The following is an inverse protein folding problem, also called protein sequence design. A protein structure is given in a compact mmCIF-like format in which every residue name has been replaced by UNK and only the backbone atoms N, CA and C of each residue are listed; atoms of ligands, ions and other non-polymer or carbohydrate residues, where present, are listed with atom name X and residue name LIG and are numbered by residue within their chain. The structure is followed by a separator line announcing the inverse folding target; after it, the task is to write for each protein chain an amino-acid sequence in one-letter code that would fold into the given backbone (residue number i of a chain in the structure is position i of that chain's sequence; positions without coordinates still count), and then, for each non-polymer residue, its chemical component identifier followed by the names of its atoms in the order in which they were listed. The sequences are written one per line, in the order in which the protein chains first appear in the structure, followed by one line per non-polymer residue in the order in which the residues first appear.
data_IF_824549293626
#
_entry.id   IF_824549293626
#
_cell.length_a   1.000
_cell.length_b   1.000
_cell.length_c   1.000
_cell.angle_alpha   90.00
_cell.angle_beta   90.00
_cell.angle_gamma   90.00
#
_symmetry.space_group_name_H-M   'P 1'
#
loop_
_entity.id
_entity.type
_entity.pdbx_description
1 polymer ?
#
# COMPACT_ATOMS: atom_id res chain seq x y z
N UNK A 1 0.54 1.27 -30.69
CA UNK A 1 0.75 0.39 -29.46
C UNK A 1 0.78 1.19 -28.44
N UNK A 2 1.43 2.52 -28.63
CA UNK A 2 1.25 3.58 -27.24
C UNK A 2 0.04 3.99 -26.90
N UNK A 3 -1.10 4.38 -27.82
CA UNK A 3 -1.84 4.97 -26.88
C UNK A 3 -2.65 3.65 -25.90
N UNK A 4 -2.91 2.77 -26.49
CA UNK A 4 -3.50 1.61 -25.62
C UNK A 4 -3.15 1.44 -24.58
N UNK A 5 -1.53 1.62 -24.42
CA UNK A 5 -1.09 1.32 -22.90
C UNK A 5 -1.11 2.79 -21.90
N UNK A 6 -1.21 3.95 -22.92
CA UNK A 6 -1.53 4.96 -22.11
C UNK A 6 -2.93 5.04 -20.90
N UNK A 7 -3.76 4.29 -21.97
CA UNK A 7 -5.52 4.33 -21.22
C UNK A 7 -5.51 3.05 -20.58
N UNK A 8 -4.64 2.32 -20.80
CA UNK A 8 -4.55 1.37 -19.40
C UNK A 8 -4.51 1.56 -18.32
N UNK A 9 -3.00 2.57 -18.52
CA UNK A 9 -2.47 2.99 -17.19
C UNK A 9 -3.72 4.27 -16.44
N UNK A 10 -4.18 4.61 -17.32
CA UNK A 10 -5.35 5.71 -16.77
C UNK A 10 -6.23 5.13 -16.37
N UNK A 11 -6.91 4.08 -16.68
CA UNK A 11 -7.91 3.22 -16.31
C UNK A 11 -7.61 2.26 -15.49
N UNK A 12 -6.22 1.70 -15.22
CA UNK A 12 -5.93 1.20 -13.41
C UNK A 12 -6.23 2.18 -12.62
N UNK A 13 -5.78 3.56 -12.53
CA UNK A 13 -5.70 4.75 -11.85
C UNK A 13 -7.40 5.04 -11.17
N UNK A 14 -7.74 5.44 -12.22
CA UNK A 14 -9.17 5.41 -12.08
C UNK A 14 -10.09 4.62 -11.08
N UNK A 15 -9.83 3.32 -11.61
CA UNK A 15 -10.53 1.97 -10.85
C UNK A 15 -10.10 2.10 -9.14
N UNK A 16 -8.80 2.39 -9.07
CA UNK A 16 -8.21 2.38 -8.03
C UNK A 16 -8.67 3.65 -7.07
N UNK A 17 -8.96 4.40 -7.45
CA UNK A 17 -9.43 5.63 -6.98
C UNK A 17 -10.53 5.75 -6.50
N UNK A 18 -11.58 5.22 -7.35
CA UNK A 18 -12.94 4.90 -7.07
C UNK A 18 -13.51 3.76 -5.83
N UNK A 19 -12.32 2.89 -6.28
CA UNK A 19 -12.71 1.65 -5.10
C UNK A 19 -12.27 2.46 -3.94
N UNK A 20 -11.15 2.94 -3.49
CA UNK A 20 -10.35 3.23 -2.65
C UNK A 20 -11.44 4.81 -1.97
N UNK A 21 -12.41 5.50 -2.62
CA UNK A 21 -13.53 6.30 -2.17
C UNK A 21 -14.15 6.12 -1.75
N UNK A 22 -14.68 4.79 -2.03
CA UNK A 22 -15.79 3.82 -2.20
C UNK A 22 -16.12 3.26 -0.94
N UNK A 23 -14.71 2.37 -0.78
CA UNK A 23 -14.23 1.91 0.44
C UNK A 23 -14.06 2.18 1.78
N UNK A 24 -13.40 3.28 1.83
CA UNK A 24 -13.21 4.54 2.89
C UNK A 24 -14.55 5.48 3.52
N UNK A 25 -15.14 5.98 2.62
CA UNK A 25 -16.27 6.19 3.03
C UNK A 25 -17.07 5.59 3.61
N UNK A 26 -17.54 4.47 2.99
CA UNK A 26 -18.59 3.14 3.72
C UNK A 26 -17.86 2.85 4.79
N UNK A 27 -16.73 2.65 5.01
CA UNK A 27 -15.77 2.01 6.30
C UNK A 27 -16.57 2.97 7.32
N UNK A 28 -16.47 3.95 7.76
CA UNK A 28 -16.88 5.11 8.67
C UNK A 28 -18.44 5.06 9.56
N UNK A 29 -18.90 5.40 7.95
CA UNK A 29 -20.55 4.30 8.43
C UNK A 29 -20.68 3.77 9.15
N UNK A 30 -19.90 2.76 8.76
CA UNK A 30 -20.20 0.98 8.75
C UNK A 30 -20.08 0.88 10.37
N UNK A 31 -18.84 1.43 11.53
CA UNK A 31 -18.12 1.55 11.85
C UNK A 31 -19.11 2.02 13.26
N UNK A 32 -20.13 2.90 12.91
CA UNK A 32 -20.87 4.25 13.42
C UNK A 32 -22.25 2.86 13.41
N UNK A 33 -22.83 2.59 12.80
CA UNK A 33 -24.32 2.41 12.42
C UNK A 33 -24.41 1.15 12.56
N UNK A 34 -23.34 -0.27 12.08
CA UNK A 34 -23.17 -1.72 12.79
C UNK A 34 -22.57 -2.16 13.55
N UNK A 35 -21.63 -1.32 13.92
CA UNK A 35 -20.43 -1.56 15.42
C UNK A 35 -21.16 -0.67 16.63
N UNK A 36 -21.76 0.02 16.72
CA UNK A 36 -22.02 0.76 17.04
C UNK A 36 -20.89 1.52 18.21
N UNK A 37 -19.86 1.93 17.45
CA UNK A 37 -18.73 2.65 18.13
C UNK A 37 -19.07 4.18 18.25
N UNK A 38 -18.34 4.69 19.14
CA UNK A 38 -18.82 6.31 19.25
C UNK A 38 -18.27 7.39 18.33
N UNK A 39 -18.34 7.65 17.63
CA UNK A 39 -18.06 8.60 16.92
C UNK A 39 -16.83 9.03 16.66
N UNK A 40 -16.49 9.37 18.02
CA UNK A 40 -15.09 9.90 18.19
C UNK A 40 -13.57 8.25 17.96
N UNK A 41 -14.10 7.40 18.03
CA UNK A 41 -13.46 6.39 18.40
C UNK A 41 -13.38 5.51 17.06
N UNK A 42 -14.78 5.42 16.29
CA UNK A 42 -14.95 5.30 14.97
C UNK A 42 -14.08 6.22 14.18
N UNK A 43 -13.73 7.70 14.59
CA UNK A 43 -13.06 8.40 13.39
C UNK A 43 -11.39 8.27 13.89
N UNK A 44 -11.27 7.77 15.01
CA UNK A 44 -9.65 7.54 15.61
C UNK A 44 -9.36 6.41 14.32
N UNK A 45 -10.14 5.28 14.28
CA UNK A 45 -9.60 3.87 13.24
C UNK A 45 -9.94 4.40 12.42
N UNK A 46 -10.57 5.48 11.49
CA UNK A 46 -10.47 5.75 10.44
C UNK A 46 -9.38 6.39 10.30
N UNK A 47 -8.76 7.25 10.54
CA UNK A 47 -7.50 8.12 10.30
C UNK A 47 -6.24 7.04 10.86
N UNK A 48 -6.25 5.98 11.83
CA UNK A 48 -5.51 4.96 11.64
C UNK A 48 -5.30 4.44 10.03
N UNK A 49 -6.65 3.85 9.91
CA UNK A 49 -6.64 3.22 8.51
C UNK A 49 -6.24 4.00 6.87
N UNK A 50 -6.83 5.81 7.40
CA UNK A 50 -6.01 6.58 6.34
C UNK A 50 -4.77 6.69 6.31
N UNK A 51 -4.13 6.95 7.57
CA UNK A 51 -2.82 6.78 7.69
C UNK A 51 -1.93 5.17 7.11
N UNK A 52 -2.63 4.35 7.25
CA UNK A 52 -1.64 3.05 6.89
C UNK A 52 -2.09 2.85 5.12
N UNK A 53 -2.93 3.29 4.58
CA UNK A 53 -2.81 3.66 3.40
C UNK A 53 -1.72 4.40 2.75
N UNK A 54 -1.20 5.69 3.46
CA UNK A 54 -0.31 6.55 3.22
C UNK A 54 1.39 5.96 3.33
N UNK A 55 1.15 5.10 4.43
CA UNK A 55 2.51 4.50 4.81
C UNK A 55 2.47 2.65 3.82
N UNK A 56 1.64 2.32 3.69
CA UNK A 56 1.60 1.25 2.51
C UNK A 56 2.30 1.16 1.22
N UNK A 57 2.08 2.43 0.62
CA UNK A 57 3.17 2.41 -0.74
C UNK A 57 4.22 2.46 -0.83
N UNK A 58 4.88 3.30 0.38
CA UNK A 58 5.84 3.95 0.68
C UNK A 58 6.93 2.25 1.08
N UNK A 59 6.51 0.91 1.86
CA UNK A 59 6.31 -0.27 1.72
C UNK A 59 6.52 -0.90 0.51
N UNK A 60 5.13 -0.90 -0.39
CA UNK A 60 5.36 -1.60 -1.49
C UNK A 60 6.56 -0.96 -2.34
N UNK A 61 6.99 0.05 -2.40
CA UNK A 61 8.10 0.49 -3.46
C UNK A 61 9.37 0.02 -3.13
N UNK A 62 9.04 -0.67 -1.55
CA UNK A 62 10.74 -1.19 -0.94
C UNK A 62 10.89 -2.58 -1.45
N UNK A 63 9.75 -2.74 -1.07
CA UNK A 63 9.42 -4.48 -2.18
C UNK A 63 9.72 -4.62 -3.24
N UNK A 64 9.03 -3.55 -4.25
CA UNK A 64 9.00 -3.50 -5.89
C UNK A 64 10.32 -3.66 -5.89
N UNK A 65 11.09 -2.57 -5.52
CA UNK A 65 12.65 -2.02 -5.64
C UNK A 65 13.44 -3.49 -5.03
N UNK A 66 13.25 -3.84 -4.06
CA UNK A 66 13.82 -5.11 -3.43
C UNK A 66 13.73 -6.16 -4.97
N UNK A 67 12.47 -6.11 -4.95
CA UNK A 67 12.24 -7.84 -6.13
C UNK A 67 13.12 -7.28 -7.67
N UNK A 68 12.90 -6.52 -7.89
CA UNK A 68 13.80 -5.68 -9.08
C UNK A 68 15.03 -5.99 -9.44
N UNK A 69 16.07 -6.69 -8.31
CA UNK A 69 17.38 -7.00 -8.37
C UNK A 69 18.31 -6.63 -7.63
N UNK A 70 18.07 -5.57 -6.96
CA UNK A 70 19.21 -5.04 -6.40
C UNK A 70 19.33 -5.67 -4.99
N UNK A 71 18.26 -6.26 -4.37
CA UNK A 71 18.30 -6.55 -2.96
C UNK A 71 18.90 -8.16 -3.17
N UNK A 72 18.32 -8.63 -3.91
CA UNK A 72 18.87 -10.35 -4.16
C UNK A 72 20.27 -10.03 -3.83
N UNK A 73 21.36 -8.69 -4.91
CA UNK A 73 22.46 -8.68 -5.19
C UNK A 73 23.57 -8.41 -3.62
N UNK A 74 22.86 -7.19 -2.96
CA UNK A 74 22.97 -6.96 -1.56
C UNK A 74 23.17 -8.20 -0.58
N UNK A 75 21.77 -8.98 -0.91
CA UNK A 75 21.45 -9.97 -0.06
C UNK A 75 22.41 -11.13 -0.05
N UNK A 76 22.91 -11.43 -1.03
CA UNK A 76 24.40 -12.61 -1.41
C UNK A 76 25.68 -12.05 -1.27
N UNK A 77 25.77 -10.94 -1.50
CA UNK A 77 26.96 -9.59 -0.89
C UNK A 77 27.20 -9.73 0.67
N UNK A 78 26.13 -9.45 1.05
CA UNK A 78 26.25 -9.64 2.69
C UNK A 78 26.51 -10.75 3.35
N UNK A 79 25.95 -11.89 2.98
CA UNK A 79 26.23 -13.44 3.09
C UNK A 79 27.51 -13.84 3.18
N UNK A 80 28.40 -13.44 1.93
CA UNK A 80 29.61 -14.13 1.74
C UNK A 80 30.51 -13.48 2.33
N UNK A 81 30.45 -11.67 2.74
CA UNK A 81 31.26 -10.83 3.58
C UNK A 81 30.74 -11.24 5.11
N UNK A 82 30.27 -11.80 5.66
CA UNK A 82 29.90 -12.57 6.80
C UNK A 82 30.72 -13.43 6.92
N UNK A 83 30.75 -14.80 5.48
CA UNK A 83 31.47 -15.98 5.72
C UNK A 83 32.56 -15.63 5.71
N UNK A 84 33.11 -14.89 4.76
CA UNK A 84 34.78 -14.54 4.61
C UNK A 84 35.15 -14.15 6.04
N UNK A 85 34.57 -13.12 6.26
CA UNK A 85 35.31 -12.50 8.45
C UNK A 85 35.24 -13.88 9.01
N UNK A 86 35.09 -14.77 8.87
CA UNK A 86 35.35 -15.93 9.67
C UNK A 86 36.31 -16.74 9.24
#
# INVERSE_FOLDING_TARGET
MNQVFYDAHAGSMFTLTMAAGGWIGNLIVYLITKYNVKSIDATQVFNVVVGCMSVFPIVGAVLSDSFYGSFAVITVFSFVSLLVQR
#
